data_IF_363797347350
#
_entry.id   IF_363797347350
#
_cell.length_a   1.000
_cell.length_b   1.000
_cell.length_c   1.000
_cell.angle_alpha   90.00
_cell.angle_beta   90.00
_cell.angle_gamma   90.00
#
_symmetry.space_group_name_H-M   'P 1'
#
loop_
_entity.id
_entity.type
_entity.pdbx_description
1 polymer ?
#
# COMPACT_ATOMS: atom_id res chain seq x y z
N UNK A 1 -1.79 24.01 1.31
CA UNK A 1 -1.12 22.24 0.85
C UNK A 1 -1.90 22.35 -0.46
N UNK A 2 -3.29 22.23 -0.82
CA UNK A 2 -4.33 21.68 -2.09
C UNK A 2 -3.65 23.39 -3.03
N UNK A 3 -3.51 24.17 -2.75
CA UNK A 3 -3.74 25.56 -3.54
C UNK A 3 -2.08 25.60 -4.11
N UNK A 4 -1.44 24.73 -3.70
CA UNK A 4 0.03 24.75 -3.99
C UNK A 4 0.43 24.37 -5.45
N UNK A 5 1.11 25.24 -6.26
CA UNK A 5 1.13 25.27 -7.62
C UNK A 5 1.37 23.72 -7.83
N UNK A 6 2.80 23.53 -7.23
CA UNK A 6 3.45 21.99 -7.79
C UNK A 6 2.29 20.94 -6.97
N UNK A 7 1.82 20.94 -6.14
CA UNK A 7 0.64 19.95 -6.45
C UNK A 7 -0.61 19.83 -7.19
N UNK A 8 -0.60 21.19 -7.35
CA UNK A 8 -1.68 21.83 -8.74
C UNK A 8 -1.47 21.14 -9.97
N UNK A 9 0.04 21.19 -10.08
CA UNK A 9 0.24 20.84 -11.63
C UNK A 9 0.73 19.19 -11.82
N UNK A 10 1.48 18.82 -10.15
CA UNK A 10 0.80 17.42 -10.20
C UNK A 10 -0.61 16.44 -9.82
N UNK A 11 -1.67 17.48 -10.09
CA UNK A 11 -3.01 16.63 -10.17
C UNK A 11 -3.33 16.87 -11.20
N UNK A 12 -2.49 17.10 -12.10
CA UNK A 12 -3.14 16.39 -13.53
C UNK A 12 -4.34 15.85 -13.95
N UNK A 13 -5.42 16.02 -14.29
CA UNK A 13 -6.60 14.90 -14.75
C UNK A 13 -5.61 14.13 -16.12
N UNK A 14 -5.69 12.54 -15.60
CA UNK A 14 -4.67 11.94 -16.16
C UNK A 14 -5.65 10.27 -16.60
N UNK A 15 -6.26 10.08 -17.57
CA UNK A 15 -7.00 8.67 -17.52
C UNK A 15 -5.61 7.23 -17.56
N UNK A 16 -5.98 6.93 -16.60
CA UNK A 16 -4.84 5.52 -16.32
C UNK A 16 -5.43 4.17 -16.41
N UNK A 17 -4.94 2.87 -16.38
CA UNK A 17 -4.93 1.64 -16.44
C UNK A 17 -4.50 0.67 -15.78
N UNK A 18 -4.97 1.15 -14.18
CA UNK A 18 -4.29 0.92 -12.97
C UNK A 18 -4.07 -0.70 -12.78
N UNK A 19 -4.51 -1.21 -13.28
CA UNK A 19 -4.04 -2.59 -13.73
C UNK A 19 -3.32 -3.27 -15.12
N UNK A 20 -2.46 -2.25 -15.41
CA UNK A 20 -1.77 -2.60 -16.77
C UNK A 20 -0.31 -3.66 -16.37
N UNK A 21 -0.86 -4.77 -16.28
CA UNK A 21 0.70 -5.95 -15.77
C UNK A 21 0.69 -6.62 -17.25
N UNK A 22 1.66 -7.61 -17.54
CA UNK A 22 1.69 -8.56 -18.64
C UNK A 22 0.82 -9.75 -19.09
N UNK A 23 -0.42 -10.17 -18.02
CA UNK A 23 -1.48 -10.30 -18.40
C UNK A 23 -2.76 -10.16 -19.28
N UNK A 24 -2.06 -8.33 -19.19
CA UNK A 24 -2.94 -7.23 -19.48
C UNK A 24 -2.91 -7.01 -21.35
N UNK A 25 -1.91 -7.49 -21.90
CA UNK A 25 -1.13 -6.99 -22.68
C UNK A 25 -1.16 -8.31 -23.98
N UNK A 26 -1.54 -7.73 -25.19
CA UNK A 26 -1.28 -8.88 -26.24
C UNK A 26 -0.12 -8.11 -27.22
N UNK A 27 0.28 -9.42 -27.49
CA UNK A 27 2.01 -8.84 -28.07
C UNK A 27 1.61 -9.68 -30.12
N UNK A 28 2.05 -9.24 -30.36
CA UNK A 28 1.87 -9.85 -32.03
C UNK A 28 3.14 -11.11 -32.23
N UNK A 29 2.46 -12.13 -32.52
CA UNK A 29 2.53 -13.74 -32.73
C UNK A 29 4.50 -13.78 -33.40
N UNK A 30 4.34 -13.35 -34.43
CA UNK A 30 5.59 -12.89 -35.85
C UNK A 30 6.59 -12.11 -34.45
N UNK A 31 6.05 -10.89 -33.78
CA UNK A 31 7.25 -9.85 -33.37
C UNK A 31 6.99 -9.26 -31.44
N UNK A 32 6.89 -9.78 -30.53
CA UNK A 32 6.95 -9.71 -29.66
C UNK A 32 7.27 -8.56 -29.14
N UNK A 33 7.86 -7.92 -29.35
CA UNK A 33 8.21 -6.69 -29.33
C UNK A 33 7.28 -5.40 -29.06
N UNK A 34 6.14 -6.09 -30.16
CA UNK A 34 4.86 -5.04 -30.35
C UNK A 34 4.07 -5.30 -29.96
N UNK A 35 3.57 -4.15 -29.30
CA UNK A 35 1.78 -4.68 -28.31
C UNK A 35 0.70 -4.15 -29.35
N UNK A 36 0.33 -5.69 -29.19
CA UNK A 36 -0.93 -5.38 -30.21
C UNK A 36 -2.44 -5.09 -29.51
N UNK A 37 -2.70 -5.08 -28.20
CA UNK A 37 -3.59 -4.38 -27.57
C UNK A 37 -3.55 -4.67 -26.18
N UNK A 38 -4.59 -4.20 -25.01
CA UNK A 38 -4.49 -4.00 -24.06
C UNK A 38 -6.32 -4.38 -23.60
N UNK A 39 -6.23 -5.01 -22.41
CA UNK A 39 -7.22 -5.41 -22.43
C UNK A 39 -7.95 -5.01 -20.44
N UNK A 40 -8.90 -5.19 -20.24
CA UNK A 40 -9.22 -5.23 -18.76
C UNK A 40 -9.47 -3.44 -18.11
N UNK A 41 -10.39 -2.91 -19.58
CA UNK A 41 -10.39 -1.19 -19.27
C UNK A 41 -11.25 -1.03 -17.89
N UNK A 42 -11.66 -1.97 -17.56
CA UNK A 42 -13.00 -2.03 -16.68
C UNK A 42 -12.45 -0.77 -15.07
N UNK A 43 -11.12 -1.42 -14.64
CA UNK A 43 -11.03 -0.35 -13.21
C UNK A 43 -10.24 1.00 -14.15
N UNK A 44 -10.82 1.24 -15.25
CA UNK A 44 -9.49 2.55 -16.00
C UNK A 44 -10.37 3.62 -15.20
N UNK A 45 -9.50 4.99 -14.94
CA UNK A 45 -10.32 6.00 -14.26
C UNK A 45 -9.56 7.30 -14.95
N UNK A 46 -10.29 8.68 -14.57
CA UNK A 46 -9.31 9.66 -14.69
C UNK A 46 -9.05 10.29 -13.67
N UNK A 47 -7.77 10.20 -12.96
CA UNK A 47 -7.19 10.80 -11.50
C UNK A 47 -6.58 11.57 -11.57
N UNK A 48 -6.10 11.93 -10.85
CA UNK A 48 -4.81 13.19 -10.26
C UNK A 48 -3.05 12.00 -11.26
N UNK A 49 -2.48 12.86 -11.76
CA UNK A 49 -1.18 12.19 -11.96
C UNK A 49 -0.32 11.31 -10.69
N UNK A 50 -0.47 12.29 -9.71
CA UNK A 50 0.17 11.82 -8.61
C UNK A 50 -0.17 10.28 -7.77
N UNK A 51 -1.77 9.64 -8.60
CA UNK A 51 -2.04 8.83 -7.60
C UNK A 51 -1.11 7.58 -8.44
N UNK A 52 -0.83 7.41 -9.51
CA UNK A 52 0.29 6.50 -10.32
C UNK A 52 1.57 6.75 -10.32
N UNK A 53 2.19 7.49 -9.53
CA UNK A 53 3.61 8.10 -10.21
C UNK A 53 4.33 7.05 -9.51
N UNK A 54 4.26 6.41 -8.27
CA UNK A 54 4.90 5.50 -8.38
C UNK A 54 4.78 4.17 -8.14
N UNK A 55 3.76 3.81 -9.37
CA UNK A 55 3.35 2.88 -9.84
C UNK A 55 4.78 2.01 -10.85
N UNK A 56 4.91 0.69 -10.37
CA UNK A 56 6.07 0.37 -11.24
C UNK A 56 5.32 -0.95 -11.83
N UNK A 57 5.61 -1.27 -12.95
CA UNK A 57 4.82 -2.23 -13.73
C UNK A 57 5.53 -3.50 -13.67
N UNK A 58 4.66 -5.19 -13.56
CA UNK A 58 5.75 -6.42 -12.96
C UNK A 58 6.74 -6.50 -14.56
N UNK A 59 6.52 -5.99 -15.88
CA UNK A 59 7.42 -6.30 -16.39
C UNK A 59 8.96 -5.22 -16.38
N UNK A 60 8.66 -4.41 -15.55
CA UNK A 60 10.17 -3.64 -15.10
C UNK A 60 10.91 -4.51 -14.07
N UNK A 61 9.92 -5.30 -13.23
CA UNK A 61 10.96 -6.12 -12.08
C UNK A 61 10.95 -7.74 -12.94
N UNK A 62 12.21 -7.95 -12.36
CA UNK A 62 13.05 -9.29 -13.24
C UNK A 62 13.75 -9.71 -12.18
N UNK A 63 12.80 -11.22 -11.54
CA UNK A 63 13.02 -11.92 -10.48
C UNK A 63 14.86 -12.40 -10.37
N UNK A 64 15.72 -11.96 -11.77
CA UNK A 64 17.49 -12.36 -11.45
C UNK A 64 17.96 -11.22 -10.90
N UNK A 65 18.52 -11.51 -9.58
CA UNK A 65 19.10 -9.99 -9.13
C UNK A 65 20.18 -9.41 -9.67
N UNK A 66 20.75 -8.88 -9.04
CA UNK A 66 21.98 -7.13 -9.43
C UNK A 66 22.35 -6.65 -10.56
N UNK A 67 21.41 -6.80 -11.63
CA UNK A 67 21.26 -5.72 -12.39
C UNK A 67 19.61 -5.49 -13.38
N UNK A 68 18.49 -4.79 -12.87
CA UNK A 68 17.56 -4.81 -13.16
C UNK A 68 17.65 -3.75 -14.47
N UNK A 69 18.31 -3.93 -15.40
CA UNK A 69 17.88 -3.24 -17.12
C UNK A 69 16.75 -2.80 -17.00
N UNK A 70 15.76 -3.37 -16.78
CA UNK A 70 14.20 -3.22 -17.36
C UNK A 70 14.10 -2.03 -16.44
N UNK A 71 14.19 -2.53 -15.08
CA UNK A 71 13.91 -1.51 -14.39
C UNK A 71 14.33 0.22 -14.44
N UNK A 72 15.85 0.12 -15.07
CA UNK A 72 16.35 1.43 -15.66
C UNK A 72 16.12 2.00 -16.48
N UNK A 73 15.66 0.96 -17.38
CA UNK A 73 15.02 1.30 -18.64
C UNK A 73 13.61 1.42 -18.43
N UNK A 74 13.19 1.07 -17.70
CA UNK A 74 11.66 1.64 -17.34
C UNK A 74 11.64 3.49 -16.66
N UNK A 75 12.50 3.55 -15.60
CA UNK A 75 12.77 4.85 -15.04
C UNK A 75 13.10 5.74 -16.05
N UNK A 76 14.24 5.24 -17.08
CA UNK A 76 14.58 6.49 -18.05
C UNK A 76 13.37 6.72 -18.92
N UNK A 77 12.79 5.93 -19.43
CA UNK A 77 11.52 5.44 -20.45
C UNK A 77 10.33 6.25 -19.74
N UNK A 78 9.95 6.28 -18.40
CA UNK A 78 9.08 7.12 -17.73
C UNK A 78 8.72 8.39 -18.02
N UNK A 79 10.31 9.11 -17.45
CA UNK A 79 10.89 10.74 -17.59
C UNK A 79 10.58 11.34 -19.12
N UNK A 80 10.80 10.41 -20.25
CA UNK A 80 10.42 10.75 -21.66
C UNK A 80 9.01 10.68 -22.06
N UNK A 81 8.35 9.65 -21.93
CA UNK A 81 7.18 9.33 -22.94
C UNK A 81 5.94 9.39 -21.75
N UNK A 82 6.38 9.59 -20.46
CA UNK A 82 4.98 9.78 -19.07
C UNK A 82 5.81 10.86 -18.74
N UNK A 83 5.63 12.45 -19.02
CA UNK A 83 6.19 13.39 -18.38
C UNK A 83 5.44 13.76 -17.12
N UNK A 84 3.93 13.57 -17.39
CA UNK A 84 2.90 13.60 -16.65
C UNK A 84 3.21 13.14 -15.21
N UNK A 85 3.39 11.24 -15.37
CA UNK A 85 3.32 10.84 -14.57
C UNK A 85 4.89 10.88 -13.60
N UNK A 86 5.71 11.20 -14.73
CA UNK A 86 7.78 11.00 -13.98
C UNK A 86 8.00 12.68 -13.06
N UNK A 87 6.73 13.35 -13.27
CA UNK A 87 6.61 14.91 -12.45
C UNK A 87 6.69 14.54 -11.06
N UNK A 88 5.32 14.15 -10.38
CA UNK A 88 5.19 13.80 -9.32
C UNK A 88 6.26 12.54 -8.74
N UNK A 89 6.33 11.79 -9.03
CA UNK A 89 7.29 10.89 -9.05
C UNK A 89 8.90 11.50 -8.87
N UNK A 90 9.13 12.67 -9.19
CA UNK A 90 10.62 13.53 -9.35
C UNK A 90 10.37 13.96 -7.70
N UNK A 91 9.35 14.37 -6.76
CA UNK A 91 9.04 15.18 -5.98
C UNK A 91 8.73 14.58 -4.68
N UNK A 92 8.65 15.15 -3.47
CA UNK A 92 8.79 14.51 -2.23
C UNK A 92 7.16 13.68 -2.34
N UNK A 93 7.46 12.52 -1.74
CA UNK A 93 6.01 12.02 -1.76
C UNK A 93 5.13 12.56 -0.80
N UNK A 94 6.07 12.94 0.53
CA UNK A 94 5.05 13.66 1.87
C UNK A 94 3.81 14.87 1.02
N UNK A 95 4.27 15.09 -0.34
CA UNK A 95 3.39 16.21 -0.65
C UNK A 95 2.20 15.47 -0.63
N UNK A 96 2.24 14.28 -1.36
CA UNK A 96 1.30 13.44 -1.94
C UNK A 96 0.54 12.43 -0.89
N UNK A 97 0.97 12.06 -0.05
CA UNK A 97 0.37 10.82 0.95
C UNK A 97 -0.62 11.56 1.78
N UNK A 98 -0.77 12.51 2.49
CA UNK A 98 -2.25 12.67 2.71
C UNK A 98 -3.48 12.28 1.98
N UNK A 99 -3.25 12.68 0.64
CA UNK A 99 -4.58 12.46 -0.89
C UNK A 99 -4.23 10.96 -0.51
N UNK A 100 -3.07 10.61 -0.64
CA UNK A 100 -3.18 8.96 -0.83
C UNK A 100 -4.09 7.91 -0.14
N UNK A 101 -3.86 8.76 1.20
CA UNK A 101 -4.46 7.89 1.85
C UNK A 101 -5.82 7.96 2.64
N UNK A 102 -6.43 9.33 2.45
CA UNK A 102 -7.53 9.76 2.55
C UNK A 102 -8.78 8.90 1.63
N UNK A 103 -8.79 8.63 0.77
CA UNK A 103 -9.66 7.81 0.29
C UNK A 103 -9.99 6.08 0.57
N UNK A 104 -8.54 5.94 1.77
CA UNK A 104 -9.07 4.78 2.16
C UNK A 104 -9.45 5.07 3.43
N UNK A 105 -9.88 5.57 4.33
CA UNK A 105 -10.08 5.31 5.45
C UNK A 105 -11.23 4.83 5.89
N UNK A 106 -12.37 4.59 4.67
CA UNK A 106 -13.49 3.63 5.04
C UNK A 106 -13.14 2.46 5.31
N UNK A 107 -12.36 2.08 4.82
CA UNK A 107 -11.11 0.25 4.68
C UNK A 107 -10.42 0.10 5.78
N UNK A 108 -9.45 0.92 6.07
CA UNK A 108 -8.14 0.64 6.59
C UNK A 108 -8.16 1.38 7.94
N UNK A 109 -9.56 2.54 8.15
CA UNK A 109 -9.59 3.58 9.65
C UNK A 109 -8.41 4.48 9.16
N UNK A 110 -8.91 5.43 9.92
CA UNK A 110 -8.38 7.06 9.87
C UNK A 110 -6.61 7.40 10.59
N UNK A 111 -5.82 6.02 11.26
CA UNK A 111 -4.76 6.02 11.31
C UNK A 111 -3.92 6.51 10.61
N UNK A 112 -3.89 5.26 9.48
CA UNK A 112 -2.73 6.30 8.65
C UNK A 112 -2.98 7.53 7.95
N UNK A 113 -3.87 8.20 7.65
CA UNK A 113 -4.30 9.27 7.48
C UNK A 113 -4.01 10.41 8.19
N UNK A 114 -4.09 9.94 9.47
CA UNK A 114 -3.74 10.98 10.38
C UNK A 114 -2.27 11.04 10.49
N UNK A 115 -1.74 9.51 10.84
CA UNK A 115 -0.09 9.43 10.61
C UNK A 115 0.80 10.44 9.47
N UNK A 116 0.15 10.29 8.00
CA UNK A 116 0.39 11.46 7.30
C UNK A 116 0.10 12.28 7.04
N UNK A 117 -0.54 13.45 8.16
CA UNK A 117 -1.09 14.66 8.28
C UNK A 117 -0.14 15.01 9.56
N UNK A 118 -0.12 14.60 10.13
CA UNK A 118 1.12 14.64 11.17
C UNK A 118 2.64 14.78 10.84
N UNK A 119 3.04 13.64 9.94
CA UNK A 119 4.16 13.68 9.36
C UNK A 119 4.35 15.11 8.27
N UNK A 120 3.31 15.45 7.64
CA UNK A 120 3.01 16.63 6.90
C UNK A 120 3.24 17.98 7.40
N UNK A 121 2.64 17.94 8.91
CA UNK A 121 2.70 19.06 9.62
C UNK A 121 3.87 19.34 10.28
N UNK A 122 5.07 18.17 10.67
CA UNK A 122 6.57 18.61 10.94
C UNK A 122 7.23 18.52 10.20
N UNK A 123 6.86 18.41 8.63
CA UNK A 123 8.07 18.52 7.54
C UNK A 123 7.13 19.97 7.03
N UNK A 124 6.41 20.45 7.36
CA UNK A 124 6.08 21.54 6.20
C UNK A 124 6.52 22.49 6.12
N UNK A 125 7.56 23.31 6.67
CA UNK A 125 8.37 23.62 5.84
C UNK A 125 9.86 23.21 5.66
N UNK A 126 10.35 22.39 5.53
CA UNK A 126 11.08 21.47 4.54
C UNK A 126 10.47 21.21 3.65
N UNK A 127 9.40 20.66 3.24
CA UNK A 127 8.36 20.45 2.21
C UNK A 127 7.98 22.13 1.45
N UNK A 128 8.84 22.69 1.35
CA UNK A 128 8.82 24.34 1.29
C UNK A 128 7.61 25.48 1.10
N UNK A 129 6.46 24.59 2.25
CA UNK A 129 5.09 25.29 2.53
C UNK A 129 5.04 26.52 2.99
N UNK A 130 4.38 27.88 2.73
CA UNK A 130 4.48 29.02 3.19
C UNK A 130 3.20 29.23 4.42
N UNK A 131 3.49 29.74 5.81
CA UNK A 131 2.74 29.98 6.72
C UNK A 131 2.81 28.40 7.84
N UNK A 132 1.99 28.78 8.73
CA UNK A 132 0.90 27.59 9.55
C UNK A 132 1.05 26.48 9.07
N UNK A 133 1.16 24.95 9.10
CA UNK A 133 0.29 23.70 8.88
C UNK A 133 -1.42 24.02 9.05
N UNK A 134 -2.17 23.76 8.53
CA UNK A 134 -3.74 24.06 8.70
C UNK A 134 -4.37 22.87 9.86
N UNK A 135 -3.08 21.71 9.98
CA UNK A 135 -3.45 20.43 10.48
C UNK A 135 -2.88 21.25 12.37
N UNK A 136 -3.57 21.44 13.31
CA UNK A 136 -2.43 21.34 14.53
C UNK A 136 -2.33 20.14 15.49
N UNK A 137 -1.27 19.63 15.43
CA UNK A 137 -0.37 18.61 16.25
C UNK A 137 -1.11 18.61 17.67
N UNK A 138 -1.48 17.01 17.77
CA UNK A 138 -2.09 17.08 18.98
C UNK A 138 -1.05 17.10 20.30
N UNK A 139 -1.59 16.94 21.39
CA UNK A 139 -0.60 17.14 22.69
C UNK A 139 -0.20 16.22 22.36
N UNK A 140 1.31 16.08 23.50
CA UNK A 140 1.86 15.28 23.44
C UNK A 140 1.50 13.70 23.76
N UNK A 141 0.45 13.21 24.80
CA UNK A 141 -0.06 12.33 25.00
C UNK A 141 -0.93 12.14 24.29
N UNK A 142 -1.49 12.96 23.40
CA UNK A 142 -2.51 12.72 22.23
C UNK A 142 -1.05 12.21 20.77
N UNK A 143 -0.30 12.40 20.44
CA UNK A 143 1.04 12.07 19.50
C UNK A 143 1.48 10.58 20.09
N UNK A 144 1.61 9.70 21.80
CA UNK A 144 2.59 8.86 21.84
C UNK A 144 1.31 7.97 21.90
N UNK A 145 -0.43 7.95 21.72
CA UNK A 145 -1.66 7.09 21.45
C UNK A 145 -1.74 6.75 20.28
N UNK A 146 -1.45 8.04 19.12
CA UNK A 146 -1.74 7.80 17.84
C UNK A 146 -0.58 7.21 17.42
N UNK A 147 0.90 7.01 18.01
CA UNK A 147 2.05 6.72 17.46
C UNK A 147 1.71 4.96 18.21
N UNK A 148 0.89 4.76 19.39
CA UNK A 148 0.79 3.27 19.31
C UNK A 148 -0.21 3.03 18.34
N UNK A 149 -1.80 3.47 18.03
CA UNK A 149 -2.58 3.32 16.87
C UNK A 149 -1.50 2.75 15.51
N UNK A 150 -1.12 3.80 15.30
CA UNK A 150 -0.15 3.57 13.97
C UNK A 150 0.31 2.11 13.89
N UNK A 151 1.45 1.84 14.73
CA UNK A 151 1.88 0.46 14.81
C UNK A 151 1.12 -0.54 14.59
N UNK A 152 -0.17 -0.02 15.58
CA UNK A 152 -0.89 -1.61 15.33
C UNK A 152 -1.88 -1.31 13.89
N UNK A 153 -1.77 -0.24 13.38
CA UNK A 153 -2.29 -0.05 11.70
C UNK A 153 -1.03 -1.10 11.12
N UNK A 154 -0.17 -0.67 11.16
CA UNK A 154 1.26 -1.14 10.09
C UNK A 154 1.06 -2.53 10.48
N UNK A 155 1.41 -3.11 11.78
CA UNK A 155 1.22 -4.54 11.97
C UNK A 155 0.11 -5.37 11.92
N UNK A 156 -1.26 -4.49 11.52
CA UNK A 156 -2.21 -5.32 10.50
C UNK A 156 -2.46 -5.88 8.78
N UNK A 157 -1.43 -4.40 8.36
CA UNK A 157 -0.83 -4.54 7.03
C UNK A 157 0.36 -5.45 6.66
N UNK A 158 0.80 -5.19 7.37
CA UNK A 158 2.05 -6.66 7.69
C UNK A 158 1.68 -7.81 7.82
N UNK A 159 1.09 -8.20 8.86
CA UNK A 159 -0.31 -9.94 8.92
C UNK A 159 -0.58 -10.06 8.19
N UNK A 160 -1.31 -9.19 7.34
CA UNK A 160 -2.24 -9.19 6.52
C UNK A 160 -1.29 -9.74 4.98
N UNK A 161 -0.11 -9.36 4.56
CA UNK A 161 0.17 -9.57 3.11
C UNK A 161 1.10 -10.64 4.02
N UNK A 162 1.87 -10.99 4.64
CA UNK A 162 2.74 -12.48 5.63
C UNK A 162 1.74 -13.53 4.95
N UNK A 163 0.18 -13.12 5.81
CA UNK A 163 -1.21 -14.05 5.76
C UNK A 163 -1.41 -14.71 3.93
N UNK A 164 -1.33 -13.46 3.61
CA UNK A 164 -1.57 -13.67 1.87
C UNK A 164 -0.21 -14.60 1.65
N UNK A 165 0.84 -14.29 1.75
CA UNK A 165 2.20 -14.94 1.09
C UNK A 165 2.28 -16.24 1.43
N UNK A 166 2.19 -16.38 3.15
CA UNK A 166 2.09 -18.17 3.93
C UNK A 166 0.71 -19.01 2.92
N UNK A 167 -0.63 -18.67 2.78
CA UNK A 167 -1.36 -19.42 2.20
C UNK A 167 -1.52 -19.16 0.84
N UNK A 168 -0.70 -18.62 0.17
CA UNK A 168 -0.53 -18.41 -1.16
C UNK A 168 -1.94 -17.94 -1.47
N UNK A 169 -2.33 -17.01 -1.33
CA UNK A 169 -3.84 -16.25 -1.31
C UNK A 169 -3.67 -14.81 -1.78
N UNK A 170 -4.56 -14.34 -2.66
CA UNK A 170 -4.72 -12.77 -3.12
C UNK A 170 -5.13 -12.26 -1.18
N UNK A 171 -4.73 -10.90 -1.16
CA UNK A 171 -4.17 -9.71 -0.03
C UNK A 171 -6.25 -9.85 0.45
N UNK A 172 -7.10 -10.12 -0.58
CA UNK A 172 -8.42 -9.72 -0.09
C UNK A 172 -9.16 -11.42 0.26
N UNK A 173 -8.48 -11.80 0.07
CA UNK A 173 -8.69 -13.82 1.12
C UNK A 173 -9.43 -14.20 -0.52
N UNK A 174 -9.19 -14.25 -1.69
CA UNK A 174 -9.68 -15.27 -2.39
C UNK A 174 -8.92 -16.34 -3.06
N UNK A 175 -9.42 -17.75 -2.77
CA UNK A 175 -8.59 -18.79 -3.28
C UNK A 175 -10.01 -19.76 -4.08
N UNK A 176 -8.89 -20.60 -4.98
CA UNK A 176 -9.43 -21.77 -5.90
C UNK A 176 -10.53 -22.60 -4.90
N UNK A 177 -11.57 -23.09 -5.14
CA UNK A 177 -12.17 -24.19 -4.82
C UNK A 177 -11.50 -25.23 -4.59
N UNK A 178 -10.35 -25.88 -5.47
CA UNK A 178 -9.53 -26.95 -5.26
C UNK A 178 -8.77 -26.95 -3.82
N UNK A 179 -8.17 -25.49 -3.39
CA UNK A 179 -7.25 -25.69 -2.18
C UNK A 179 -7.83 -24.74 -1.21
N UNK A 180 -9.28 -24.84 -1.24
CA UNK A 180 -10.30 -23.83 0.14
C UNK A 180 -10.54 -25.19 1.12
N UNK A 181 -10.19 -26.11 0.99
CA UNK A 181 -9.91 -26.69 2.41
C UNK A 181 -8.68 -26.98 2.96
N UNK A 182 -7.45 -26.76 2.10
CA UNK A 182 -6.14 -27.07 2.92
C UNK A 182 -5.70 -25.55 3.41
N UNK A 183 -6.27 -24.45 2.49
CA UNK A 183 -6.11 -23.13 2.96
C UNK A 183 -6.83 -22.84 4.22
N UNK A 184 -7.93 -23.73 4.64
CA UNK A 184 -8.45 -23.09 6.01
C UNK A 184 -8.07 -23.44 6.99
N UNK A 185 -7.47 -25.23 6.93
CA UNK A 185 -6.55 -25.79 8.09
C UNK A 185 -5.43 -25.11 8.08
N UNK A 186 -5.03 -24.43 7.13
CA UNK A 186 -2.99 -23.89 7.67
C UNK A 186 -3.80 -22.15 7.88
N UNK A 187 -4.87 -21.48 7.40
CA UNK A 187 -5.19 -20.28 8.41
C UNK A 187 -5.62 -20.31 9.33
N UNK A 188 -6.09 -21.96 10.20
CA UNK A 188 -6.30 -22.05 11.41
C UNK A 188 -4.78 -22.02 12.19
N UNK A 189 -4.21 -23.29 11.38
CA UNK A 189 -2.94 -23.64 12.52
C UNK A 189 -1.99 -22.67 12.68
N UNK A 190 -1.74 -21.08 11.49
CA UNK A 190 -1.49 -20.17 11.53
C UNK A 190 -1.90 -19.33 13.05
N UNK A 191 -3.10 -18.81 12.72
CA UNK A 191 -3.82 -18.44 13.70
C UNK A 191 -3.32 -18.79 15.49
N UNK A 192 -3.47 -19.96 15.40
CA UNK A 192 -3.34 -20.75 16.70
C UNK A 192 -1.67 -20.83 17.19
N UNK A 193 -0.87 -20.48 16.16
CA UNK A 193 0.46 -21.21 16.07
C UNK A 193 1.36 -19.31 16.63
N UNK A 194 0.39 -17.76 16.06
CA UNK A 194 0.79 -16.63 16.02
C UNK A 194 -0.20 -16.43 17.43
N UNK A 195 -1.28 -16.83 18.24
CA UNK A 195 -1.98 -17.17 18.98
C UNK A 195 -1.06 -16.96 20.28
N UNK A 196 -0.16 -18.22 20.39
CA UNK A 196 0.19 -19.07 21.28
C UNK A 196 1.97 -18.44 21.04
N UNK A 197 2.67 -18.14 20.35
CA UNK A 197 3.62 -16.77 20.23
C UNK A 197 3.25 -15.43 21.17
N UNK A 198 2.15 -15.23 20.68
CA UNK A 198 1.97 -14.08 21.59
C UNK A 198 1.32 -14.15 23.10
N UNK A 199 1.22 -15.13 23.27
CA UNK A 199 0.68 -15.53 24.66
C UNK A 199 1.73 -16.18 25.22
N UNK A 200 2.78 -16.69 25.19
CA UNK A 200 4.22 -17.32 25.48
C UNK A 200 5.30 -16.27 25.36
N UNK A 201 5.15 -15.37 25.03
CA UNK A 201 6.25 -13.98 24.90
C UNK A 201 5.65 -13.46 26.10
N UNK A 202 6.90 -13.31 27.31
CA UNK A 202 7.19 -12.95 28.22
C UNK A 202 8.40 -11.55 28.28
N UNK A 203 8.87 -11.27 27.09
CA UNK A 203 9.60 -10.06 27.04
C UNK A 203 8.97 -8.49 27.96
N UNK A 204 9.09 -8.14 29.35
CA UNK A 204 8.52 -7.26 29.18
C UNK A 204 9.30 -6.04 28.52
N UNK A 205 10.66 -5.91 28.22
CA UNK A 205 11.08 -4.91 26.89
C UNK A 205 10.29 -4.88 25.43
N UNK A 206 9.09 -6.10 25.63
CA UNK A 206 8.47 -5.93 24.06
C UNK A 206 8.03 -5.03 24.01
N UNK A 207 7.97 -4.08 22.58
CA UNK A 207 7.65 -2.85 22.46
C UNK A 207 6.68 -3.46 20.86
N UNK A 208 6.31 -4.87 20.53
CA UNK A 208 5.33 -5.30 19.16
C UNK A 208 4.08 -4.44 20.07
N UNK A 209 3.28 -4.49 19.34
CA UNK A 209 1.86 -3.98 18.97
C UNK A 209 0.88 -4.42 19.60
N UNK A 210 0.78 -5.99 19.12
CA UNK A 210 0.18 -7.50 19.52
C UNK A 210 0.62 -7.98 20.83
N UNK A 211 -0.20 -7.74 21.70
CA UNK A 211 0.64 -8.09 23.13
C UNK A 211 -0.95 -9.18 23.56
N UNK A 212 -1.79 -9.47 22.75
CA UNK A 212 -2.94 -10.07 23.74
C UNK A 212 -3.27 -10.84 22.63
N UNK A 213 -4.58 -11.90 22.79
CA UNK A 213 -5.18 -12.38 22.25
C UNK A 213 -5.98 -11.16 21.40
N UNK A 214 -7.11 -10.55 22.28
CA UNK A 214 -8.17 -9.32 22.11
C UNK A 214 -7.57 -8.69 21.00
N UNK A 215 -5.88 -7.86 20.71
CA UNK A 215 -5.48 -7.27 20.37
C UNK A 215 -5.22 -8.45 18.53
N UNK A 216 -4.74 -9.36 18.90
CA UNK A 216 -4.41 -10.00 17.78
C UNK A 216 -5.79 -10.41 16.97
N UNK A 217 -6.46 -11.00 17.66
CA UNK A 217 -8.22 -11.00 16.84
C UNK A 217 -8.95 -9.51 16.26
N UNK A 218 -8.26 -8.98 16.70
CA UNK A 218 -8.81 -7.19 15.92
C UNK A 218 -8.40 -6.63 15.12
N UNK A 219 -7.32 -7.28 15.24
CA UNK A 219 -6.19 -6.98 13.73
C UNK A 219 -6.30 -8.01 12.54
N UNK A 220 -6.71 -9.24 13.27
CA UNK A 220 -6.58 -10.70 12.04
C UNK A 220 -7.50 -10.04 10.72
N UNK A 221 -6.89 -10.22 9.92
CA UNK A 221 -7.78 -9.88 8.44
C UNK A 221 -8.47 -10.88 7.26
N UNK A 222 -9.12 -12.01 8.13
CA UNK A 222 -9.74 -12.79 7.84
C UNK A 222 -10.86 -13.56 8.97
N UNK A 223 -11.61 -14.34 8.19
CA UNK A 223 -12.88 -14.47 9.27
C UNK A 223 -12.34 -16.33 10.08
N UNK A 224 -12.47 -16.04 11.52
CA UNK A 224 -11.92 -16.89 11.77
C UNK A 224 -13.57 -18.14 12.07
N UNK A 225 -13.52 -18.88 11.62
CA UNK A 225 -14.63 -19.61 11.16
C UNK A 225 -14.80 -20.80 12.83
N UNK A 226 -14.36 -20.35 13.82
CA UNK A 226 -14.92 -20.64 15.06
C UNK A 226 -15.91 -20.55 16.21
N UNK A 227 -16.94 -19.33 15.59
CA UNK A 227 -17.75 -19.25 16.07
C UNK A 227 -19.20 -19.82 15.89
N UNK A 228 -19.33 -20.70 15.43
CA UNK A 228 -20.47 -21.60 14.76
C UNK A 228 -20.68 -22.62 15.46
N UNK A 229 -21.04 -22.60 17.11
CA UNK A 229 -21.53 -23.68 17.21
C UNK A 229 -22.53 -23.33 18.91
#
# INVERSE_FOLDING_TARGET
MCADPRIQAAATSTLFHPDLHKRNLFVSENDPSKITGFIDWQPTCIEPAFWYADDVSDFSISGDTDYNLCAKAFEACTRFFTPQLSGPRLMDDNLFRPFLYSYRTWKDGAAALRHELIETTRKWNELGFTGQSPYSLSSPNGLVEHEREYKLFVAAQELKQDLASLLNTATDGWVPMENWEATEVAHREIFEGMLTAVLTNKDPENQEPVKNEAVLRSIWPFDLAFEAS
#
